data_IF_340069839476
#
_entry.id   IF_340069839476
#
_cell.length_a   1.000
_cell.length_b   1.000
_cell.length_c   1.000
_cell.angle_alpha   90.00
_cell.angle_beta   90.00
_cell.angle_gamma   90.00
#
_symmetry.space_group_name_H-M   'P 1'
#
loop_
_entity.id
_entity.type
_entity.pdbx_description
1 polymer ?
#
# COMPACT_ATOMS: atom_id res chain seq x y z
N UNK A 1 -10.69 17.99 -2.68
CA UNK A 1 -8.99 17.93 -2.25
C UNK A 1 -8.83 17.17 -4.06
N UNK A 2 -7.35 17.39 -4.46
CA UNK A 2 -7.50 17.49 -5.38
C UNK A 2 -6.56 15.94 -5.61
N UNK A 3 -7.28 14.91 -6.23
CA UNK A 3 -6.18 13.96 -6.33
C UNK A 3 -5.80 13.44 -7.50
N UNK A 4 -4.79 12.84 -7.75
CA UNK A 4 -3.62 12.83 -8.50
C UNK A 4 -3.39 11.36 -8.80
N UNK A 5 -2.29 10.64 -9.58
CA UNK A 5 -2.02 9.33 -9.77
C UNK A 5 -0.69 9.06 -8.96
N UNK A 6 -0.31 8.12 -7.91
CA UNK A 6 1.05 8.23 -7.17
C UNK A 6 1.25 6.63 -7.66
N UNK A 7 2.45 6.33 -7.65
CA UNK A 7 3.17 5.65 -8.01
C UNK A 7 4.08 5.06 -7.19
N UNK A 8 3.99 3.69 -6.52
CA UNK A 8 3.85 3.02 -5.61
C UNK A 8 5.27 2.18 -6.17
N UNK A 9 6.48 2.34 -5.06
CA UNK A 9 7.16 1.24 -5.76
C UNK A 9 7.31 -0.34 -4.17
N UNK A 10 6.92 -1.62 -5.20
CA UNK A 10 7.13 -2.52 -4.18
C UNK A 10 8.37 -3.45 -4.09
N UNK A 11 8.84 -3.73 -3.11
CA UNK A 11 10.48 -4.81 -3.36
C UNK A 11 9.35 -6.11 -3.44
N UNK A 12 10.54 -7.07 -3.73
CA UNK A 12 9.93 -8.55 -4.08
C UNK A 12 9.27 -8.87 -2.60
N UNK A 13 9.65 -8.64 -1.60
CA UNK A 13 9.43 -9.19 -0.56
C UNK A 13 6.97 -8.61 -0.30
N UNK A 14 7.20 -7.37 -0.37
CA UNK A 14 5.99 -6.78 -0.83
C UNK A 14 5.03 -7.39 -1.42
N UNK A 15 5.80 -7.74 -2.70
CA UNK A 15 4.93 -8.56 -3.65
C UNK A 15 4.63 -9.41 -3.37
N UNK A 16 4.89 -10.22 -2.81
CA UNK A 16 4.83 -11.54 -2.20
C UNK A 16 3.92 -11.74 -0.79
N UNK A 17 3.88 -10.64 -0.26
CA UNK A 17 2.84 -10.18 0.41
C UNK A 17 1.75 -10.10 0.26
N UNK A 18 1.63 -9.45 -1.31
CA UNK A 18 0.14 -9.11 -1.53
C UNK A 18 0.15 -10.46 -1.93
N UNK A 19 0.30 -11.25 -2.99
CA UNK A 19 -0.24 -12.50 -3.38
C UNK A 19 -0.78 -13.31 -2.42
N UNK A 20 0.38 -13.44 -1.02
CA UNK A 20 -0.53 -13.81 -0.05
C UNK A 20 -1.53 -13.46 0.33
N UNK A 21 -1.70 -12.43 0.93
CA UNK A 21 -3.14 -12.14 1.50
C UNK A 21 -3.92 -12.12 0.51
N UNK A 22 -3.95 -12.14 -0.82
CA UNK A 22 -5.17 -12.35 -1.90
C UNK A 22 -5.09 -14.20 -1.95
N UNK A 23 -4.34 -14.82 -1.95
CA UNK A 23 -5.02 -16.30 -1.69
C UNK A 23 -5.15 -16.24 -0.47
N UNK A 24 -5.33 -15.95 0.78
CA UNK A 24 -5.40 -16.51 2.15
C UNK A 24 -7.17 -15.89 2.18
N UNK A 25 -7.03 -14.41 1.52
CA UNK A 25 -8.45 -13.37 1.69
C UNK A 25 -7.97 -12.80 3.37
N UNK A 26 -6.94 -12.22 3.42
CA UNK A 26 -6.85 -12.39 4.94
C UNK A 26 -7.21 -10.95 5.02
N UNK A 27 -8.34 -9.93 5.27
CA UNK A 27 -8.55 -8.75 5.18
C UNK A 27 -7.39 -7.59 6.61
N UNK A 28 -7.71 -8.83 7.72
CA UNK A 28 -6.64 -8.04 9.14
C UNK A 28 -4.94 -7.26 8.07
N UNK A 29 -4.79 -8.79 7.76
CA UNK A 29 -3.24 -8.81 7.23
C UNK A 29 -2.95 -7.58 6.06
N UNK A 30 -4.53 -7.31 5.23
CA UNK A 30 -4.51 -6.52 4.02
C UNK A 30 -4.66 -5.00 3.91
N UNK A 31 -5.31 -4.78 5.64
CA UNK A 31 -5.36 -3.52 6.06
C UNK A 31 -4.02 -3.24 6.81
N UNK A 32 -3.52 -4.50 7.76
CA UNK A 32 -2.01 -3.94 8.16
C UNK A 32 -1.32 -3.45 7.22
N UNK A 33 -0.65 -4.16 5.85
CA UNK A 33 -0.32 -3.90 4.54
C UNK A 33 -0.46 -2.42 3.74
N UNK A 34 -1.88 -1.95 3.98
CA UNK A 34 -1.80 -0.77 3.33
C UNK A 34 -1.49 0.10 4.41
N UNK A 35 -1.81 0.33 5.62
CA UNK A 35 -1.47 0.84 6.74
C UNK A 35 0.15 1.66 6.81
N UNK A 36 0.94 0.30 7.01
CA UNK A 36 2.26 -0.29 7.16
C UNK A 36 3.10 0.13 5.71
N UNK A 37 2.31 0.46 4.33
CA UNK A 37 3.70 0.17 3.29
C UNK A 37 2.54 1.06 2.06
N UNK A 38 1.68 1.30 1.95
CA UNK A 38 1.08 2.01 1.01
C UNK A 38 0.48 3.47 1.43
N UNK A 39 -0.34 3.51 2.75
CA UNK A 39 -0.75 4.47 3.23
C UNK A 39 -0.16 5.74 3.40
N UNK A 40 1.59 5.75 3.98
CA UNK A 40 2.95 6.50 3.98
C UNK A 40 3.19 7.16 2.66
N UNK A 41 3.69 6.17 1.93
CA UNK A 41 3.77 6.60 0.60
C UNK A 41 2.86 7.62 0.05
N UNK A 42 1.51 7.24 0.15
CA UNK A 42 0.38 8.32 -0.88
C UNK A 42 0.41 9.25 0.12
N UNK A 43 0.29 9.20 1.51
CA UNK A 43 -0.26 10.68 1.81
C UNK A 43 1.12 11.50 1.40
N UNK A 44 2.38 10.81 1.58
CA UNK A 44 3.77 11.95 1.19
C UNK A 44 3.50 12.36 -0.24
N UNK A 45 3.00 11.66 -0.79
CA UNK A 45 3.05 12.30 -2.67
C UNK A 45 1.75 13.06 -2.32
N UNK A 46 0.74 13.33 -1.52
CA UNK A 46 -0.56 14.22 -1.60
C UNK A 46 0.09 15.08 -0.31
N UNK A 47 0.75 15.34 0.30
CA UNK A 47 0.93 16.39 1.25
C UNK A 47 1.37 17.56 0.71
N UNK A 48 1.15 18.91 1.05
CA UNK A 48 1.47 19.91 0.72
C UNK A 48 2.63 20.20 0.98
N UNK A 49 3.92 21.25 0.57
CA UNK A 49 5.19 21.51 1.25
C UNK A 49 5.12 22.99 2.02
#
# INVERSE_FOLDING_TARGET
MNLKKVNVELSVTEVQEILAIDMDDDAQRALAFIKKHLAKPVKKCLQPH
#
